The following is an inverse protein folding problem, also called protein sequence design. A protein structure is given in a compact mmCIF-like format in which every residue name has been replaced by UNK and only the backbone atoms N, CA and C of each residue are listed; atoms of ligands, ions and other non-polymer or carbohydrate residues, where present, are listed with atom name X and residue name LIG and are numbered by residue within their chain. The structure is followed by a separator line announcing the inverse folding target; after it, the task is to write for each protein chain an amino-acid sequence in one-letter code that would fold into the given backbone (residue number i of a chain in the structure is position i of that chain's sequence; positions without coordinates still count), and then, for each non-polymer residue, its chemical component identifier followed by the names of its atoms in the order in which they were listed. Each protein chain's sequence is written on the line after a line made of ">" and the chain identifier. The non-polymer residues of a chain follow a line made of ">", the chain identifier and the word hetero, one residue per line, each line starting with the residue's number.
data_IF_109664917774
#
_entry.id   IF_109664917774
#
_cell.length_a   1.000
_cell.length_b   1.000
_cell.length_c   1.000
_cell.angle_alpha   90.00
_cell.angle_beta   90.00
_cell.angle_gamma   90.00
#
_symmetry.space_group_name_H-M   'P 1'
#
loop_
_entity.id
_entity.type
_entity.pdbx_description
1 polymer ?
#
# COMPACT_ATOMS: atom_id res chain seq x y z
N UNK A 1 -7.84 -22.97 -4.94
CA UNK A 1 -8.96 -22.53 -4.50
C UNK A 1 -8.62 -21.95 -2.95
N UNK A 2 -7.98 -22.73 -2.00
CA UNK A 2 -8.01 -22.35 -0.75
C UNK A 2 -6.57 -20.93 -0.65
N UNK A 3 -5.75 -21.52 -1.29
CA UNK A 3 -4.08 -20.54 -1.63
C UNK A 3 -4.77 -18.93 -2.21
N UNK A 4 -5.74 -18.62 -3.13
CA UNK A 4 -6.26 -17.61 -3.39
C UNK A 4 -7.15 -17.22 -2.42
N UNK A 5 -7.97 -17.73 -1.23
CA UNK A 5 -8.78 -17.31 -0.85
C UNK A 5 -7.97 -16.26 0.49
N UNK A 6 -6.62 -17.00 0.62
CA UNK A 6 -5.94 -16.81 1.62
C UNK A 6 -4.80 -15.60 1.28
N UNK A 7 -4.46 -15.80 -0.02
CA UNK A 7 -3.69 -14.73 -0.66
C UNK A 7 -4.38 -13.23 -0.97
N UNK A 8 -5.91 -13.49 -1.23
CA UNK A 8 -6.52 -12.52 -1.35
C UNK A 8 -7.41 -11.47 -0.01
N UNK A 9 -7.47 -13.01 1.50
CA UNK A 9 -7.50 -12.02 2.71
C UNK A 9 -6.30 -11.48 2.58
N UNK A 10 -5.08 -11.53 2.96
CA UNK A 10 -3.46 -11.23 3.15
C UNK A 10 -3.53 -10.02 2.35
N UNK A 11 -3.73 -10.46 1.05
CA UNK A 11 -3.72 -8.88 0.62
C UNK A 11 -4.54 -7.77 0.52
N UNK A 12 -5.99 -7.81 1.28
CA UNK A 12 -6.94 -6.76 1.68
C UNK A 12 -6.22 -6.85 2.82
N UNK A 13 -5.89 -7.36 4.03
CA UNK A 13 -4.92 -7.08 5.02
C UNK A 13 -4.63 -5.95 4.71
N UNK A 14 -3.39 -6.00 4.04
CA UNK A 14 -2.41 -5.35 3.91
C UNK A 14 -2.84 -3.93 3.05
N UNK A 15 -3.55 -3.94 1.90
CA UNK A 15 -3.88 -2.54 1.41
C UNK A 15 -4.97 -1.85 2.41
N UNK A 16 -5.59 -2.26 3.35
CA UNK A 16 -6.43 -1.58 4.51
C UNK A 16 -5.67 -1.04 5.92
N UNK A 17 -4.90 -2.22 6.28
CA UNK A 17 -3.44 -1.57 6.76
C UNK A 17 -2.63 -0.42 6.39
N UNK A 18 -2.24 -0.76 5.42
CA UNK A 18 -1.64 0.38 5.04
C UNK A 18 -2.25 1.88 4.90
N UNK A 19 -3.51 1.48 4.11
CA UNK A 19 -4.24 2.77 3.92
C UNK A 19 -4.49 4.03 5.49
N UNK A 20 -4.95 2.72 6.75
CA UNK A 20 -4.78 3.33 8.15
C UNK A 20 -3.50 3.85 8.56
N UNK A 21 -2.56 3.03 8.30
CA UNK A 21 -0.97 3.58 8.24
C UNK A 21 -0.53 4.88 8.27
N UNK A 22 -0.92 4.81 6.70
CA UNK A 22 -0.56 6.32 5.55
C UNK A 22 -1.54 7.28 6.59
N UNK A 23 -2.77 7.11 6.32
CA UNK A 23 -3.59 8.29 7.55
C UNK A 23 -3.24 8.91 8.83
N UNK A 24 -2.91 7.95 9.20
CA UNK A 24 -2.22 7.77 10.98
C UNK A 24 -0.74 8.74 10.73
N UNK A 25 -0.12 8.20 10.02
CA UNK A 25 1.30 8.89 9.67
C UNK A 25 1.22 10.49 8.83
N UNK A 26 0.64 10.40 8.44
CA UNK A 26 -0.08 12.12 7.42
C UNK A 26 -0.92 12.60 8.40
N UNK A 27 -1.72 12.14 9.19
CA UNK A 27 -2.37 12.81 10.18
C UNK A 27 -1.74 13.56 11.24
N UNK A 28 -0.31 12.82 11.58
CA UNK A 28 0.53 13.27 12.48
C UNK A 28 1.78 14.08 12.09
N UNK A 29 2.26 13.72 10.71
CA UNK A 29 3.36 15.02 10.15
C UNK A 29 2.97 16.48 9.58
N UNK A 30 1.48 16.17 9.23
CA UNK A 30 0.51 17.56 8.76
C UNK A 30 -0.87 17.80 9.47
N UNK A 31 -1.79 17.92 8.76
CA UNK A 31 -2.80 17.86 9.55
C UNK A 31 -4.20 16.87 9.21
N UNK A 32 -5.06 16.81 9.89
CA UNK A 32 -6.35 15.60 9.19
C UNK A 32 -6.83 15.53 7.98
N UNK A 33 -6.74 16.86 7.48
CA UNK A 33 -7.10 17.03 5.87
C UNK A 33 -6.51 15.92 4.93
N UNK A 34 -4.78 15.44 5.18
CA UNK A 34 -4.08 14.84 4.33
C UNK A 34 -4.88 13.18 5.01
N UNK A 35 -5.31 12.61 6.05
CA UNK A 35 -5.76 11.53 6.04
C UNK A 35 -7.06 11.56 5.13
N UNK A 36 -7.54 12.36 4.59
CA UNK A 36 -8.92 12.20 3.61
C UNK A 36 -8.23 12.10 2.26
N UNK A 37 -7.19 12.40 2.06
CA UNK A 37 -6.44 12.45 0.39
C UNK A 37 -5.78 10.68 -0.07
N UNK A 38 -5.50 9.99 1.79
CA UNK A 38 -5.37 8.56 1.20
C UNK A 38 -6.67 8.04 1.51
N UNK A 39 -7.78 8.17 1.76
CA UNK A 39 -9.02 7.39 1.50
C UNK A 39 -9.28 8.11 0.07
N UNK A 40 -9.11 8.98 -0.52
CA UNK A 40 -9.42 9.51 -2.18
C UNK A 40 -8.77 8.61 -3.15
N UNK A 41 -7.18 9.20 -2.45
CA UNK A 41 -6.18 7.84 -3.12
C UNK A 41 -6.26 6.25 -3.33
N UNK A 42 -6.70 5.81 -2.34
CA UNK A 42 -7.52 4.54 -2.29
C UNK A 42 -8.26 4.10 -3.41
N UNK A 43 -9.51 5.22 -2.88
CA UNK A 43 -11.11 4.97 -4.39
C UNK A 43 -10.40 5.31 -5.68
N UNK A 44 -9.35 6.10 -5.87
CA UNK A 44 -8.73 6.33 -7.21
C UNK A 44 -8.03 5.25 -8.03
N UNK A 45 -7.62 4.86 -6.87
CA UNK A 45 -6.37 3.62 -7.20
C UNK A 45 -7.27 2.50 -7.35
N UNK A 46 -8.24 2.05 -6.80
CA UNK A 46 -9.76 0.85 -6.93
C UNK A 46 -10.15 1.48 -8.28
N UNK A 47 -10.61 2.22 -8.83
CA UNK A 47 -10.96 3.01 -9.59
C UNK A 47 -10.62 2.80 -11.21
N UNK A 48 -9.40 3.26 -10.98
CA UNK A 48 -7.95 3.46 -11.95
C UNK A 48 -7.71 2.17 -12.44
N UNK A 49 -7.71 0.90 -11.28
CA UNK A 49 -7.70 -0.44 -11.61
C UNK A 49 -8.69 -1.17 -12.27
N UNK A 50 -10.01 -1.52 -12.00
CA UNK A 50 -11.28 -1.61 -12.40
C UNK A 50 -11.14 -0.60 -13.92
N UNK A 51 -10.81 0.39 -14.17
CA UNK A 51 -11.16 0.65 -15.31
C UNK A 51 -9.45 -0.21 -16.54
N UNK A 52 -8.26 -0.02 -16.07
CA UNK A 52 -7.77 -0.81 -16.54
C UNK A 52 -7.86 -2.48 -17.17
N UNK A 53 -8.53 -2.89 -15.92
CA UNK A 53 -8.94 -4.35 -16.35
C UNK A 53 -9.55 -4.71 -17.46
N UNK A 54 -11.39 -3.78 -17.28
CA UNK A 54 -12.13 -3.67 -18.09
C UNK A 54 -11.70 -3.46 -19.42
N UNK A 55 -10.60 -2.15 -19.92
CA UNK A 55 -10.48 -2.16 -21.23
C UNK A 55 -9.57 -3.61 -21.33
N UNK A 56 -8.52 -4.07 -20.70
CA UNK A 56 -7.66 -5.30 -21.04
C UNK A 56 -8.58 -6.92 -20.94
N UNK A 57 -9.83 -6.75 -20.63
CA UNK A 57 -10.45 -8.23 -19.99
C UNK A 57 -9.83 -9.13 -20.69
N UNK A 58 -9.85 -9.57 -21.68
CA UNK A 58 -9.54 -10.95 -22.57
C UNK A 58 -7.85 -11.24 -22.34
N UNK A 59 -7.47 -10.15 -22.01
CA UNK A 59 -5.37 -10.15 -21.92
C UNK A 59 -5.33 -10.96 -20.73
N UNK A 60 -6.13 -10.49 -19.78
CA UNK A 60 -5.52 -10.42 -18.45
C UNK A 60 -6.20 -11.82 -18.16
N UNK A 61 -7.46 -12.10 -18.03
CA UNK A 61 -8.43 -13.50 -17.90
C UNK A 61 -7.35 -14.74 -18.97
N UNK A 62 -7.16 -14.07 -20.17
CA UNK A 62 -6.08 -15.47 -20.22
C UNK A 62 -4.74 -16.10 -19.82
N UNK A 63 -4.19 -14.87 -19.51
CA UNK A 63 -2.99 -14.99 -18.90
C UNK A 63 -2.76 -14.71 -16.86
N UNK A 64 -4.11 -15.41 -16.44
CA UNK A 64 -4.61 -14.95 -15.17
C UNK A 64 -3.34 -15.40 -14.04
N UNK A 65 -2.83 -16.47 -14.16
CA UNK A 65 -1.94 -16.53 -13.04
C UNK A 65 -0.34 -15.65 -13.04
N UNK A 66 -0.38 -15.42 -14.42
CA UNK A 66 0.92 -14.19 -14.59
C UNK A 66 0.65 -13.30 -14.32
N UNK A 67 -0.65 -12.43 -14.55
CA UNK A 67 -0.49 -10.84 -14.04
C UNK A 67 -1.39 -10.83 -13.15
N UNK A 68 -1.57 -12.00 -12.23
CA UNK A 68 -2.34 -11.81 -11.11
C UNK A 68 -1.10 -11.82 -9.95
N UNK A 69 0.04 -12.40 -10.38
CA UNK A 69 1.09 -12.53 -9.51
C UNK A 69 2.05 -11.32 -9.81
N UNK A 70 1.49 -10.80 -11.15
CA UNK A 70 2.45 -9.35 -11.47
C UNK A 70 1.50 -8.19 -10.56
N UNK A 71 0.30 -8.05 -10.48
CA UNK A 71 -0.19 -7.67 -10.00
C UNK A 71 0.18 -7.45 -7.97
N UNK A 72 0.42 -8.73 -7.77
CA UNK A 72 0.61 -8.82 -6.04
C UNK A 72 2.29 -8.24 -5.91
N UNK A 73 3.22 -8.67 -7.04
CA UNK A 73 4.46 -8.38 -6.85
C UNK A 73 4.70 -6.38 -6.99
N UNK A 74 4.04 -6.22 -7.59
CA UNK A 74 4.24 -4.81 -7.85
C UNK A 74 3.56 -3.97 -7.20
N UNK A 75 2.21 -4.45 -6.55
CA UNK A 75 1.92 -4.54 -5.08
C UNK A 75 3.08 -4.33 -4.06
N UNK A 76 3.35 -5.41 -3.56
CA UNK A 76 4.66 -5.37 -2.86
C UNK A 76 5.74 -4.51 -3.10
N UNK A 77 5.51 -4.79 -4.20
CA UNK A 77 7.24 -3.46 -4.40
C UNK A 77 6.60 -2.30 -4.25
N UNK A 78 5.82 -1.29 -4.83
CA UNK A 78 5.21 -0.12 -4.22
C UNK A 78 5.27 -0.10 -2.84
N UNK A 79 4.46 -0.74 -2.20
CA UNK A 79 4.75 -0.71 -0.73
C UNK A 79 5.92 -0.42 0.13
N UNK A 80 6.83 -1.21 -0.51
CA UNK A 80 8.10 -1.06 0.09
C UNK A 80 8.50 0.21 -0.53
N UNK A 81 8.70 0.59 -1.80
CA UNK A 81 9.19 2.05 -2.23
C UNK A 81 8.58 3.20 -1.30
N UNK A 82 6.68 2.33 -0.60
CA UNK A 82 6.21 3.84 -0.40
C UNK A 82 7.33 4.41 1.06
N UNK A 83 7.72 3.44 1.58
CA UNK A 83 8.88 3.34 3.07
C UNK A 83 9.75 5.13 2.46
N UNK A 84 10.08 5.42 1.48
CA UNK A 84 10.72 6.15 0.99
C UNK A 84 10.21 7.28 1.06
N UNK A 85 8.93 7.26 0.78
CA UNK A 85 7.90 8.04 0.50
C UNK A 85 8.55 9.31 1.53
N UNK A 86 8.08 9.04 2.80
CA UNK A 86 8.08 9.44 4.16
C UNK A 86 9.43 10.34 4.33
N UNK A 87 10.67 10.24 3.32
CA UNK A 87 12.26 11.01 3.51
C UNK A 87 11.65 12.45 2.49
N UNK A 88 10.71 12.31 1.70
CA UNK A 88 10.63 13.20 1.04
C UNK A 88 8.94 14.14 1.04
N UNK A 89 8.40 14.12 2.53
CA UNK A 89 7.47 14.68 3.07
C UNK A 89 8.11 15.99 3.71
N UNK A 90 9.23 16.24 4.09
CA UNK A 90 9.45 17.70 4.02
C UNK A 90 8.69 18.87 3.19
N UNK A 91 7.41 18.18 2.84
CA UNK A 91 6.70 19.29 1.88
C UNK A 91 6.07 19.67 2.73
N UNK A 92 5.74 21.24 2.74
CA UNK A 92 4.53 21.81 3.64
C UNK A 92 3.91 22.59 2.27
N UNK A 93 2.60 21.80 2.45
CA UNK A 93 1.60 21.94 2.10
C UNK A 93 1.03 23.25 1.88
N UNK A 94 1.25 24.07 2.72
CA UNK A 94 0.95 25.63 3.20
C UNK A 94 1.67 26.29 2.27
N UNK A 95 2.87 26.36 1.43
CA UNK A 95 3.72 27.21 0.85
C UNK A 95 3.32 26.65 -0.55
N UNK A 96 2.30 25.50 -1.02
CA UNK A 96 1.61 25.53 -2.87
C UNK A 96 0.57 26.90 -2.79
N UNK A 97 0.41 27.66 -1.95
CA UNK A 97 -0.34 28.74 -2.13
C UNK A 97 0.30 29.53 -2.80
N UNK A 98 1.78 29.92 -2.35
CA UNK A 98 2.89 30.90 -2.53
C UNK A 98 3.44 30.42 -3.36
N UNK A 99 4.04 29.04 -3.70
CA UNK A 99 4.99 28.20 -4.53
C UNK A 99 4.63 27.07 -5.28
N UNK A 100 3.68 27.20 -7.07
CA UNK A 100 3.56 26.12 -7.63
C UNK A 100 4.44 25.48 -8.30
N UNK A 101 5.63 25.78 -7.45
CA UNK A 101 6.63 24.34 -7.59
C UNK A 101 7.02 23.27 -6.73
N UNK A 102 5.93 23.44 -5.58
CA UNK A 102 5.81 22.54 -5.18
C UNK A 102 4.77 21.07 -5.77
N UNK A 103 4.10 21.22 -6.46
CA UNK A 103 2.67 20.65 -6.84
C UNK A 103 3.62 19.79 -7.63
N UNK A 104 4.27 19.62 -8.57
CA UNK A 104 4.97 18.25 -9.12
C UNK A 104 5.46 17.40 -8.12
N UNK A 105 6.33 17.59 -6.67
CA UNK A 105 6.55 16.56 -5.94
C UNK A 105 5.32 16.53 -4.76
N UNK A 106 4.23 16.81 -4.55
CA UNK A 106 2.84 16.85 -4.21
C UNK A 106 2.73 15.45 -5.03
N UNK A 107 2.82 15.65 -6.27
CA UNK A 107 2.06 14.71 -7.44
C UNK A 107 2.83 13.26 -7.56
N UNK A 108 4.13 13.27 -7.50
CA UNK A 108 4.84 12.27 -7.08
C UNK A 108 4.20 11.73 -5.67
N UNK A 109 4.30 12.12 -4.35
CA UNK A 109 4.57 11.37 -3.46
C UNK A 109 2.90 11.08 -3.30
N UNK A 110 1.84 11.67 -4.10
CA UNK A 110 0.62 11.10 -4.22
C UNK A 110 0.46 9.94 -5.23
N UNK A 111 1.21 10.32 -6.59
CA UNK A 111 1.35 9.13 -7.32
C UNK A 111 1.76 7.65 -6.88
N UNK A 112 3.00 7.96 -5.92
CA UNK A 112 3.39 6.57 -5.18
C UNK A 112 3.07 5.97 -4.45
N UNK A 113 2.19 6.65 -3.53
CA UNK A 113 1.28 6.26 -2.45
C UNK A 113 -0.28 5.76 -3.53
N UNK A 114 -0.18 5.99 -4.22
CA UNK A 114 -1.17 5.33 -5.26
C UNK A 114 -0.82 4.16 -5.64
N UNK A 115 -0.03 4.13 -6.18
CA UNK A 115 0.88 2.72 -6.81
C UNK A 115 0.14 0.93 -5.73
N UNK A 116 0.14 0.99 -4.38
CA UNK A 116 -0.33 -0.07 -3.83
C UNK A 116 -1.62 -0.52 -3.82
N UNK A 117 -2.56 0.62 -4.41
CA UNK A 117 -4.42 0.80 -4.15
C UNK A 117 -4.30 0.12 -5.32
N UNK A 118 -3.41 0.62 -6.62
CA UNK A 118 -4.14 0.35 -8.13
C UNK A 118 -3.71 -1.40 -8.06
N UNK A 119 -2.61 -1.74 -7.73
CA UNK A 119 -1.96 -3.26 -7.95
C UNK A 119 -2.76 -3.99 -7.02
N UNK A 120 -3.15 -3.57 -5.61
CA UNK A 120 -3.64 -4.45 -4.88
C UNK A 120 -5.15 -4.75 -5.46
N UNK A 121 -6.11 -3.45 -5.91
CA UNK A 121 -7.12 -3.81 -6.31
C UNK A 121 -7.13 -4.42 -7.64
N UNK A 122 -6.19 -4.04 -8.36
CA UNK A 122 -5.76 -5.16 -9.73
C UNK A 122 -5.47 -6.84 -9.68
N UNK A 123 -5.24 -7.03 -8.60
CA UNK A 123 -5.31 -8.47 -8.21
C UNK A 123 -6.43 -8.96 -7.62
N UNK A 124 -7.01 -8.26 -6.78
CA UNK A 124 -8.15 -8.55 -6.73
C UNK A 124 -9.89 -8.81 -7.30
N UNK A 125 -9.43 -7.81 -8.23
CA UNK A 125 -10.30 -6.95 -9.06
C UNK A 125 -10.10 -8.53 -10.44
N UNK A 126 -9.12 -8.58 -10.62
CA UNK A 126 -8.78 -9.83 -11.26
C UNK A 126 -9.07 -11.31 -11.22
N UNK A 127 -8.77 -11.70 -9.59
CA UNK A 127 -9.30 -13.07 -9.48
C UNK A 127 -10.86 -12.94 -9.66
N UNK A 128 -11.60 -11.35 -9.12
CA UNK A 128 -13.08 -11.93 -8.94
C UNK A 128 -13.76 -11.76 -10.57
N UNK A 129 -13.01 -11.58 -11.30
CA UNK A 129 -13.09 -10.98 -13.00
C UNK A 129 -13.46 -12.44 -13.63
N UNK A 130 -12.15 -13.29 -13.17
CA UNK A 130 -11.69 -14.64 -13.39
C UNK A 130 -12.49 -15.71 -13.08
N UNK A 131 -12.88 -15.64 -11.71
CA UNK A 131 -13.75 -16.20 -10.93
C UNK A 131 -15.26 -16.03 -10.79
N UNK A 132 -15.78 -15.73 -11.39
CA UNK A 132 -17.29 -14.80 -11.42
C UNK A 132 -18.45 -15.71 -10.80
N UNK A 133 -18.07 -16.92 -11.00
CA UNK A 133 -19.38 -17.80 -10.62
C UNK A 133 -18.99 -17.87 -8.98
N UNK A 134 -17.30 -17.94 -8.35
CA UNK A 134 -17.23 -18.31 -7.01
C UNK A 134 -16.87 -16.77 -6.49
N UNK A 135 -17.43 -15.62 -6.79
CA UNK A 135 -16.96 -14.20 -6.19
C UNK A 135 -17.57 -14.29 -5.05
N UNK A 136 -18.68 -14.45 -4.51
CA UNK A 136 -19.25 -15.01 -3.53
C UNK A 136 -18.32 -15.70 -1.90
N UNK A 137 -16.97 -16.30 -2.61
CA UNK A 137 -15.87 -16.99 -1.49
C UNK A 137 -14.69 -15.35 -1.43
N UNK A 138 -14.67 -15.47 -2.64
CA UNK A 138 -13.16 -14.17 -3.09
C UNK A 138 -14.01 -13.16 -2.46
N UNK A 139 -14.85 -12.56 -2.21
CA UNK A 139 -15.66 -11.48 -2.15
C UNK A 139 -15.66 -11.56 0.02
N UNK A 140 -16.10 -12.94 0.26
CA UNK A 140 -15.83 -13.29 1.97
C UNK A 140 -14.12 -13.02 1.97
N UNK A 141 -13.65 -13.74 1.29
CA UNK A 141 -12.28 -13.74 2.05
C UNK A 141 -11.64 -11.80 1.99
N UNK A 142 -12.22 -11.32 1.01
CA UNK A 142 -11.78 -9.94 0.67
C UNK A 142 -11.97 -9.27 1.83
N UNK A 143 -13.73 -9.03 2.88
CA UNK A 143 -13.96 -8.62 3.61
C UNK A 143 -13.28 -8.87 4.60
N UNK A 144 -13.09 -10.08 5.05
CA UNK A 144 -12.82 -10.71 6.38
C UNK A 144 -11.23 -10.07 6.44
N UNK A 145 -10.52 -10.31 5.68
CA UNK A 145 -9.05 -9.97 5.48
C UNK A 145 -8.81 -8.56 5.80
N UNK A 146 -10.00 -7.52 5.03
CA UNK A 146 -10.25 -5.73 5.29
C UNK A 146 -10.62 -5.44 6.87
N UNK A 147 -11.17 -6.60 7.28
CA UNK A 147 -11.70 -6.47 8.82
C UNK A 147 -10.37 -6.72 9.57
N UNK A 148 -9.43 -7.58 9.27
CA UNK A 148 -8.36 -8.20 10.16
C UNK A 148 -7.62 -7.27 9.66
N UNK A 149 -7.20 -6.26 8.64
CA UNK A 149 -6.45 -5.40 8.47
C UNK A 149 -6.39 -4.09 8.89
N UNK A 150 -7.77 -3.93 9.59
CA UNK A 150 -8.49 -2.67 10.62
C UNK A 150 -8.37 -3.12 11.93
N UNK A 151 -8.17 -4.15 12.41
CA UNK A 151 -7.81 -4.41 13.63
C UNK A 151 -5.95 -4.75 14.09
N UNK A 152 -5.78 -5.12 12.92
CA UNK A 152 -4.22 -5.07 12.85
C UNK A 152 -3.38 -4.18 12.89
N UNK A 153 -4.10 -2.96 12.29
CA UNK A 153 -3.25 -1.48 12.09
C UNK A 153 -3.52 -0.93 12.98
N UNK A 154 -4.97 -0.60 14.04
CA UNK A 154 -5.09 -0.05 15.34
C UNK A 154 -3.92 -0.96 16.64
N UNK A 155 -3.65 -2.26 16.38
CA UNK A 155 -2.93 -3.13 17.15
C UNK A 155 -1.38 -2.67 16.84
N UNK A 156 -0.96 -2.39 15.71
CA UNK A 156 0.57 -1.87 15.33
C UNK A 156 0.50 -0.87 16.06
N UNK A 157 0.05 -0.07 15.96
CA UNK A 157 -0.17 1.46 16.20
C UNK A 157 0.48 1.69 17.50
N UNK A 158 -0.77 0.52 18.61
CA UNK A 158 -0.16 0.66 19.93
C UNK A 158 0.82 -0.07 20.30
N UNK A 159 1.77 -0.98 19.55
CA UNK A 159 3.06 -1.86 19.77
C UNK A 159 4.21 -1.22 19.13
N UNK A 160 3.88 -0.76 18.11
CA UNK A 160 4.86 -0.46 16.97
C UNK A 160 5.37 1.18 16.66
N UNK A 161 6.58 1.75 16.80
CA UNK A 161 6.67 3.34 16.43
C UNK A 161 6.43 3.32 15.19
N UNK A 162 5.73 5.06 14.97
CA UNK A 162 5.00 4.85 13.70
C UNK A 162 5.62 5.13 12.21
N UNK A 163 7.32 4.72 12.58
CA UNK A 163 8.26 4.95 11.41
C UNK A 163 8.28 3.08 10.78
N UNK A 164 8.08 2.52 11.78
CA UNK A 164 8.19 0.65 11.29
C UNK A 164 6.86 0.70 11.10
N UNK A 165 5.39 0.45 11.23
CA UNK A 165 4.15 0.57 10.33
C UNK A 165 4.70 0.20 9.03
N UNK A 166 4.61 0.86 8.03
CA UNK A 166 4.63 0.28 6.84
C UNK A 166 5.36 -0.47 6.62
N UNK A 167 6.65 -0.69 6.54
CA UNK A 167 7.39 -1.32 6.79
C UNK A 167 6.80 -3.01 7.11
N UNK A 168 6.28 -2.80 8.77
CA UNK A 168 5.68 -3.95 8.77
C UNK A 168 4.69 -4.55 8.44
N UNK A 169 3.85 -3.53 7.52
CA UNK A 169 2.62 -4.42 6.64
C UNK A 169 3.20 -4.70 5.29
N UNK A 170 4.34 -4.11 4.39
CA UNK A 170 4.79 -4.35 3.62
C UNK A 170 5.66 -5.80 3.21
N UNK A 171 5.96 -6.40 4.89
CA UNK A 171 6.21 -7.82 5.13
C UNK A 171 5.41 -8.88 4.47
N UNK A 172 3.70 -8.17 5.07
CA UNK A 172 2.69 -9.04 5.00
C UNK A 172 3.00 -9.09 3.10
N UNK A 173 2.76 -8.02 2.73
CA UNK A 173 2.27 -8.33 1.07
C UNK A 173 3.56 -8.61 0.42
N UNK A 174 5.01 -9.22 0.98
CA UNK A 174 5.78 -9.76 0.48
C UNK A 174 4.95 -11.31 0.73
N UNK A 175 4.92 -11.74 1.86
CA UNK A 175 4.66 -13.23 1.94
C UNK A 175 3.01 -13.46 1.28
N UNK A 176 1.95 -12.40 0.83
CA UNK A 176 1.52 -12.93 0.15
C UNK A 176 1.87 -13.51 -1.31
N UNK A 177 2.59 -12.40 -1.94
CA UNK A 177 3.57 -13.02 -2.95
C UNK A 177 4.43 -14.10 -3.16
N UNK A 178 4.90 -14.69 -2.05
CA UNK A 178 5.60 -15.45 -1.74
C UNK A 178 4.97 -16.79 -1.51
N UNK A 179 3.77 -16.77 -1.03
CA UNK A 179 3.09 -17.92 -0.76
C UNK A 179 2.35 -18.16 -2.12
N UNK A 180 1.85 -17.28 -2.90
CA UNK A 180 0.97 -17.07 -4.51
C UNK A 180 2.28 -18.22 -4.77
N UNK A 181 3.38 -18.06 -4.94
CA UNK A 181 4.68 -18.46 -5.61
C UNK A 181 4.57 -20.16 -5.26
N UNK A 182 4.52 -20.42 -4.09
CA UNK A 182 5.05 -21.88 -4.03
C UNK A 182 3.30 -22.51 -4.80
N UNK A 183 2.87 -22.01 -5.55
CA UNK A 183 1.83 -22.71 -6.09
C UNK A 183 2.26 -22.49 -7.78
N UNK A 184 2.84 -21.63 -8.47
CA UNK A 184 3.29 -21.17 -9.87
C UNK A 184 5.05 -22.31 -9.67
N UNK A 185 4.57 -22.49 -11.45
CA UNK A 185 5.78 -23.11 -11.56
C UNK A 185 6.56 -22.35 -12.65
N UNK A 186 7.94 -21.89 -12.37
CA UNK A 186 9.09 -21.46 -13.43
C UNK A 186 9.91 -20.40 -13.03
N UNK A 187 11.30 -20.66 -13.59
CA UNK A 187 12.09 -19.76 -12.83
C UNK A 187 12.15 -18.43 -13.20
N UNK A 188 11.24 -17.63 -13.69
CA UNK A 188 10.94 -16.28 -13.75
C UNK A 188 10.44 -15.48 -12.40
N UNK A 189 8.81 -16.81 -11.87
CA UNK A 189 8.55 -16.47 -10.62
C UNK A 189 9.58 -16.36 -9.55
N UNK A 190 9.96 -17.44 -9.41
CA UNK A 190 11.21 -17.22 -8.52
C UNK A 190 12.47 -16.26 -8.42
N UNK A 191 12.91 -15.82 -9.80
CA UNK A 191 13.90 -14.88 -9.74
C UNK A 191 12.67 -13.42 -8.66
N UNK A 192 11.84 -13.29 -9.27
CA UNK A 192 10.85 -11.86 -9.21
C UNK A 192 10.41 -11.82 -7.16
N UNK A 193 10.32 -13.44 -7.13
CA UNK A 193 10.31 -13.24 -5.38
C UNK A 193 11.73 -13.09 -4.65
N UNK A 194 12.74 -13.16 -5.51
CA UNK A 194 14.21 -13.08 -4.58
C UNK A 194 14.19 -11.37 -4.77
N UNK A 195 14.18 -11.06 -6.61
CA UNK A 195 13.95 -9.61 -6.29
C UNK A 195 13.20 -8.66 -5.37
N UNK A 196 11.59 -9.20 -5.01
CA UNK A 196 11.21 -9.06 -4.04
C UNK A 196 11.67 -8.94 -2.40
N UNK A 197 12.08 -9.72 -2.11
CA UNK A 197 13.01 -10.43 -1.12
C UNK A 197 14.07 -9.18 -1.03
N UNK A 198 15.13 -8.92 -1.34
CA UNK A 198 16.31 -8.26 -1.56
C UNK A 198 15.94 -6.95 -1.60
N UNK A 199 15.06 -6.27 -2.46
CA UNK A 199 14.29 -4.53 -2.50
C UNK A 199 13.33 -4.69 -0.60
N UNK A 200 12.85 -5.77 -0.25
CA UNK A 200 12.18 -5.63 1.39
C UNK A 200 13.73 -5.23 2.04
N UNK A 201 14.57 -6.36 2.34
CA UNK A 201 15.69 -6.77 2.99
C UNK A 201 16.63 -4.74 3.04
N UNK A 202 16.81 -4.54 1.90
CA UNK A 202 17.55 -3.34 1.26
C UNK A 202 16.65 -2.02 2.14
N UNK A 203 15.47 -2.24 2.09
CA UNK A 203 15.00 -0.76 2.13
C UNK A 203 14.20 -0.98 3.57
N UNK A 204 13.86 -1.95 4.36
CA UNK A 204 14.13 -1.72 5.75
C UNK A 204 14.78 -1.33 7.07
N UNK A 205 15.59 -1.71 6.69
CA UNK A 205 17.25 -0.27 7.56
C UNK A 205 17.20 0.94 7.01
N UNK A 206 17.16 0.93 5.62
CA UNK A 206 16.99 2.59 5.21
C UNK A 206 14.97 3.08 5.56
N UNK A 207 14.45 2.73 6.42
CA UNK A 207 13.06 3.09 6.61
C UNK A 207 13.13 4.17 7.63
N UNK A 208 12.88 5.27 7.71
CA UNK A 208 13.30 6.97 8.53
C UNK A 208 13.27 6.53 9.54
N UNK A 209 14.58 7.02 10.64
CA UNK A 209 14.48 6.73 12.11
C UNK A 209 13.43 7.54 12.93
N UNK A 210 13.51 8.75 12.38
CA UNK A 210 12.42 9.91 13.09
C UNK A 210 11.56 10.37 11.83
N UNK A 211 10.48 10.56 11.89
CA UNK A 211 9.20 11.42 11.47
C UNK A 211 9.36 13.34 11.58
N UNK A 212 10.47 13.61 10.75
CA UNK A 212 9.85 15.62 11.07
C UNK A 212 8.67 15.79 10.85
N UNK A 213 8.23 16.61 12.35
CA UNK A 213 7.07 16.88 11.84
C UNK A 213 6.80 18.54 11.55
N UNK A 214 5.91 19.12 10.62
CA UNK A 214 5.93 19.93 10.42
C UNK A 214 6.29 21.00 11.61
N UNK A 215 6.57 22.06 10.87
CA UNK A 215 6.66 23.31 12.02
C UNK A 215 6.17 24.21 12.19
N UNK A 216 5.07 24.04 11.31
CA UNK A 216 3.88 25.15 11.78
C UNK A 216 2.24 24.31 12.12
N UNK A 217 3.09 23.15 13.18
CA UNK A 217 1.73 22.18 14.07
C UNK A 217 2.02 22.57 15.26
N UNK A 218 0.92 22.93 15.92
CA UNK A 218 1.00 23.77 17.59
C UNK A 218 2.11 22.47 18.15
N UNK A 219 1.78 21.38 18.12
CA UNK A 219 3.23 20.58 18.81
C UNK A 219 4.35 20.67 18.31
N UNK A 220 4.84 21.42 17.52
CA UNK A 220 5.74 21.78 16.93
C UNK A 220 6.71 22.69 17.90
N UNK A 221 6.31 24.41 18.07
CA UNK A 221 5.76 24.97 18.52
C UNK A 221 5.44 25.01 19.93
N UNK A 222 5.12 23.80 20.50
CA UNK A 222 4.91 23.92 21.75
C UNK A 222 6.52 23.79 22.52
N UNK A 223 7.15 22.53 21.74
CA UNK A 223 8.89 22.63 22.45
C UNK A 223 9.41 23.46 22.29
N UNK A 224 8.94 24.83 21.70
CA UNK A 224 10.01 26.16 21.89
C UNK A 224 9.73 26.95 23.07
N UNK A 225 8.40 26.40 24.03
CA UNK A 225 8.37 27.05 25.08
C UNK A 225 9.15 26.77 25.97
N UNK A 226 9.74 28.13 26.89
CA UNK A 226 10.67 27.28 27.99
C UNK A 226 10.10 26.59 29.01
N UNK A 227 10.44 25.44 29.61
CA UNK A 227 10.11 25.24 30.73
C UNK A 227 9.59 25.73 32.08
#
# INVERSE_FOLDING_TARGET
>A
MIFLNLGICLISTALIAYQLALMRILSFIQWYHFAFMIISLSLLGFGASGVFLSIFRERFIRQFSVFFFLFLFACSVSMILSIQVLRFIPFEPYLLVVDFSQILPLLLVCGLLFLPFVFGAGAIGLAFMYFAERVHQLYFANLFGSAIGGVLALCLMFFIHPTKLIPTIAVIAFFVVFLIWLKLKGKIFTVLVGINFIILVLTIPLAPTYLKMSEYKSLSKAKLLPE
#
